data_IF_906908862668
#
_entry.id   IF_906908862668
#
_cell.length_a   1.000
_cell.length_b   1.000
_cell.length_c   1.000
_cell.angle_alpha   90.00
_cell.angle_beta   90.00
_cell.angle_gamma   90.00
#
_symmetry.space_group_name_H-M   'P 1'
#
loop_
_entity.id
_entity.type
_entity.pdbx_description
1 polymer ?
#
# COMPACT_ATOMS: atom_id res chain seq x y z
N UNK A 1 3.08 39.81 23.14
CA UNK A 1 3.69 39.09 22.10
C UNK A 1 4.56 38.48 23.35
N UNK A 2 4.95 37.32 23.54
CA UNK A 2 5.09 35.88 22.21
C UNK A 2 4.25 34.98 22.42
N UNK A 3 4.04 33.96 21.25
CA UNK A 3 4.05 33.05 21.58
C UNK A 3 4.84 31.77 21.40
N UNK A 4 5.35 30.76 22.60
CA UNK A 4 6.37 29.85 22.61
C UNK A 4 5.89 28.87 21.92
N UNK A 5 6.14 29.13 20.47
CA UNK A 5 5.71 27.52 19.62
C UNK A 5 7.24 26.49 19.99
N UNK A 6 6.82 25.86 20.73
CA UNK A 6 7.45 24.56 20.84
C UNK A 6 8.08 23.93 19.23
N UNK A 7 9.46 24.46 19.16
CA UNK A 7 10.22 23.76 18.34
C UNK A 7 10.79 22.52 18.44
N UNK A 8 9.76 21.47 18.35
CA UNK A 8 10.29 19.88 18.07
C UNK A 8 11.51 19.89 16.76
N UNK A 9 12.45 19.21 17.25
CA UNK A 9 13.09 19.53 15.80
C UNK A 9 12.70 18.53 14.95
N UNK A 10 12.77 19.59 13.61
CA UNK A 10 13.04 18.36 12.13
C UNK A 10 13.76 17.61 12.12
N UNK A 11 13.74 16.55 12.72
CA UNK A 11 14.24 14.85 12.62
C UNK A 11 14.60 14.80 11.09
N UNK A 12 15.83 14.18 10.69
CA UNK A 12 16.28 13.94 9.51
C UNK A 12 14.79 12.47 8.75
N UNK A 13 14.01 12.27 9.64
CA UNK A 13 13.00 10.71 9.38
C UNK A 13 12.20 11.08 8.53
N UNK A 14 11.72 12.36 8.05
CA UNK A 14 10.43 12.60 7.19
C UNK A 14 11.38 12.40 5.15
N UNK A 15 12.13 12.10 5.11
CA UNK A 15 13.08 12.53 3.70
C UNK A 15 12.94 11.33 3.36
N UNK A 16 13.13 9.82 4.51
CA UNK A 16 13.10 8.38 3.89
C UNK A 16 11.42 7.43 4.54
N UNK A 17 11.01 8.15 4.48
CA UNK A 17 9.23 8.13 4.85
C UNK A 17 8.63 7.49 4.19
N UNK A 18 8.22 5.86 3.32
CA UNK A 18 7.64 5.75 2.53
C UNK A 18 6.29 5.00 2.53
N UNK A 19 5.29 4.82 1.89
CA UNK A 19 4.16 4.55 1.89
C UNK A 19 3.93 3.26 2.95
N UNK A 20 3.12 2.75 3.85
CA UNK A 20 2.73 1.72 5.04
C UNK A 20 1.97 1.51 3.74
N UNK A 21 2.13 0.25 3.86
CA UNK A 21 0.67 -0.77 3.25
C UNK A 21 0.62 -2.52 3.93
N UNK A 22 -0.32 -2.81 4.77
CA UNK A 22 -1.95 -1.94 4.66
C UNK A 22 -1.51 -1.37 5.76
N UNK A 23 -2.19 0.23 5.55
CA UNK A 23 -2.78 1.58 6.74
C UNK A 23 -4.25 1.28 6.87
N UNK A 24 -4.56 2.00 7.72
CA UNK A 24 -5.72 2.15 8.47
C UNK A 24 -6.20 3.24 8.63
N UNK A 25 -7.01 3.85 7.85
CA UNK A 25 -7.94 5.11 7.55
C UNK A 25 -9.07 5.38 8.01
N UNK A 26 -9.69 5.90 9.29
CA UNK A 26 -10.88 5.98 9.71
C UNK A 26 -11.14 4.28 9.58
N UNK A 27 -12.25 3.59 9.51
CA UNK A 27 -12.57 1.86 9.83
C UNK A 27 -12.27 1.06 8.53
N UNK A 28 -11.25 2.10 7.61
CA UNK A 28 -11.16 0.81 5.76
C UNK A 28 -9.68 0.76 6.48
N UNK A 29 -9.49 -0.66 5.84
CA UNK A 29 -8.38 -0.95 5.46
C UNK A 29 -7.62 -0.69 4.29
N UNK A 30 -6.46 0.08 3.32
CA UNK A 30 -6.17 0.11 2.41
C UNK A 30 -4.75 -0.21 2.55
N UNK A 31 -4.72 -0.72 0.92
CA UNK A 31 -3.48 -1.58 0.53
C UNK A 31 -2.92 -0.80 -0.60
N UNK A 32 -3.68 0.63 -1.50
CA UNK A 32 -2.98 0.57 -2.00
C UNK A 32 -2.83 2.59 -1.63
N UNK A 33 -2.79 3.43 -2.73
CA UNK A 33 -2.67 4.77 -2.54
C UNK A 33 -4.56 4.84 -2.89
N UNK A 34 -4.73 6.35 -1.95
CA UNK A 34 -6.25 6.16 -1.88
C UNK A 34 -6.68 7.30 -2.14
N UNK A 35 -7.61 8.08 -3.25
CA UNK A 35 -8.16 9.65 -2.93
C UNK A 35 -9.19 9.87 -2.34
N UNK A 36 -9.25 9.22 -1.28
CA UNK A 36 -10.22 9.91 0.19
C UNK A 36 -10.12 11.43 0.64
N UNK A 37 -11.18 12.03 0.36
CA UNK A 37 -10.99 13.45 0.02
C UNK A 37 -9.99 14.54 0.03
N UNK A 38 -9.24 14.38 -0.83
CA UNK A 38 -8.10 14.41 -2.33
C UNK A 38 -8.48 14.29 -3.53
N UNK A 39 -8.07 15.06 -4.32
CA UNK A 39 -7.58 15.60 -6.06
C UNK A 39 -6.65 14.42 -5.91
N UNK A 40 -5.88 13.88 -5.59
CA UNK A 40 -4.42 13.47 -5.60
C UNK A 40 -4.80 11.97 -4.83
N UNK A 41 -4.08 11.12 -5.46
CA UNK A 41 -3.60 9.42 -4.68
C UNK A 41 -2.65 10.03 -3.50
N UNK A 42 -2.78 9.75 -2.38
CA UNK A 42 -2.14 9.35 -1.05
C UNK A 42 -2.35 8.21 0.04
N UNK A 43 -1.25 8.03 0.32
CA UNK A 43 -0.83 7.12 1.65
C UNK A 43 -0.33 7.46 2.83
N UNK A 44 -0.56 6.18 4.11
CA UNK A 44 -0.21 6.86 5.33
C UNK A 44 1.06 6.43 5.15
N UNK A 45 2.07 7.40 6.08
CA UNK A 45 3.63 6.48 6.76
C UNK A 45 3.28 6.03 7.68
N UNK A 46 2.30 5.50 8.43
CA UNK A 46 2.04 4.79 9.08
C UNK A 46 0.82 3.59 9.50
N UNK A 47 1.10 2.58 10.17
CA UNK A 47 -0.11 1.48 9.76
C UNK A 47 -1.35 1.90 10.74
N UNK A 48 -1.43 2.44 11.42
CA UNK A 48 -2.86 3.13 11.78
C UNK A 48 -2.78 4.67 11.49
N UNK A 49 -3.70 5.27 11.30
CA UNK A 49 -3.46 6.97 10.25
C UNK A 49 -3.26 7.43 11.89
N UNK A 50 -2.42 8.25 11.64
CA UNK A 50 -2.07 9.27 12.93
C UNK A 50 -1.61 10.96 12.52
N UNK A 51 -1.94 11.30 11.04
CA UNK A 51 -1.77 12.69 10.67
C UNK A 51 -0.70 12.96 9.73
N UNK A 52 0.21 11.74 9.60
CA UNK A 52 0.89 11.42 8.73
C UNK A 52 1.04 10.51 7.67
N UNK A 53 0.72 11.49 6.58
CA UNK A 53 0.75 11.32 4.81
C UNK A 53 1.54 11.85 3.62
N UNK A 54 1.58 11.42 3.03
CA UNK A 54 2.02 12.42 0.97
C UNK A 54 1.16 11.80 0.30
N UNK A 55 1.76 12.61 -0.78
CA UNK A 55 1.13 11.66 -1.84
C UNK A 55 2.16 10.94 -2.39
N UNK A 56 1.52 9.97 -3.07
CA UNK A 56 2.30 9.07 -4.18
C UNK A 56 2.69 9.36 -5.31
N UNK A 57 4.00 8.39 -5.91
CA UNK A 57 4.34 8.78 -6.74
C UNK A 57 4.05 7.22 -7.49
N UNK A 58 5.53 7.23 -8.69
CA UNK A 58 5.56 5.61 -9.29
C UNK A 58 6.30 4.67 -8.50
N UNK A 59 6.73 5.26 -7.08
CA UNK A 59 7.70 4.56 -6.25
C UNK A 59 6.99 3.99 -5.03
N UNK A 60 5.30 4.35 -5.05
CA UNK A 60 4.53 4.02 -3.97
C UNK A 60 3.55 2.70 -4.74
N UNK A 61 4.05 1.74 -5.27
CA UNK A 61 3.32 0.85 -5.69
C UNK A 61 2.76 0.27 -4.69
N UNK A 62 1.79 -0.74 -4.76
CA UNK A 62 0.56 -1.07 -3.59
C UNK A 62 1.86 -2.82 -3.08
N UNK A 63 1.36 -3.01 -2.43
CA UNK A 63 2.67 -4.36 -2.28
C UNK A 63 2.17 -5.82 -2.18
N UNK A 64 2.41 -7.21 -2.88
CA UNK A 64 2.15 -8.30 -2.88
C UNK A 64 2.04 -8.55 -1.29
N UNK A 65 1.17 -9.45 -1.09
CA UNK A 65 1.16 -9.81 0.32
C UNK A 65 1.22 -11.73 -0.22
N UNK A 66 2.56 -12.19 0.60
CA UNK A 66 2.41 -13.79 0.31
C UNK A 66 2.80 -14.51 1.51
N UNK A 67 2.17 -15.69 1.93
CA UNK A 67 1.71 -16.15 0.86
C UNK A 67 0.22 -15.78 1.13
N UNK A 68 -0.60 -15.64 -0.37
CA UNK A 68 -1.78 -15.32 -0.41
C UNK A 68 -2.56 -17.04 -0.99
N UNK A 69 -3.81 -17.09 -0.71
CA UNK A 69 -4.75 -18.03 -1.19
C UNK A 69 -5.69 -17.37 -1.95
N UNK A 70 -5.67 -18.35 -3.44
CA UNK A 70 -6.58 -17.55 -4.50
C UNK A 70 -6.85 -19.51 -4.82
N UNK A 71 -8.40 -19.56 -5.39
CA UNK A 71 -8.94 -21.12 -5.45
C UNK A 71 -8.23 -22.20 -4.56
N UNK A 72 -8.14 -22.22 -3.54
CA UNK A 72 -8.05 -23.12 -2.26
C UNK A 72 -6.24 -23.49 -2.83
N UNK A 73 -5.45 -22.28 -3.62
CA UNK A 73 -4.15 -23.26 -3.77
C UNK A 73 -2.95 -21.64 -2.88
N UNK A 74 -2.55 -22.22 -2.13
CA UNK A 74 -1.56 -21.02 -1.89
C UNK A 74 -0.06 -20.39 -2.75
N UNK A 75 -0.15 -18.98 -2.93
CA UNK A 75 1.11 -18.70 -3.62
C UNK A 75 1.97 -17.49 -3.04
N UNK A 76 3.16 -18.28 -3.09
CA UNK A 76 4.03 -17.35 -3.15
C UNK A 76 5.13 -16.34 -3.40
N UNK A 77 4.80 -16.04 -5.01
CA UNK A 77 5.04 -15.47 -5.84
C UNK A 77 3.79 -15.06 -6.52
N UNK A 78 4.24 -14.19 -7.60
CA UNK A 78 3.19 -13.67 -8.29
C UNK A 78 2.82 -14.89 -9.77
N UNK A 79 1.31 -15.33 -9.99
CA UNK A 79 0.87 -16.11 -10.78
C UNK A 79 0.16 -15.75 -12.08
N UNK A 80 0.17 -16.91 -12.79
CA UNK A 80 -0.41 -16.23 -14.19
C UNK A 80 -1.73 -16.88 -13.88
N UNK A 81 -2.05 -17.41 -13.20
CA UNK A 81 -3.58 -18.70 -13.73
C UNK A 81 -4.71 -17.59 -13.07
N UNK A 82 -5.15 -18.43 -14.33
CA UNK A 82 -6.58 -17.15 -14.35
C UNK A 82 -6.43 -15.65 -14.81
N UNK A 83 -5.31 -15.63 -15.57
CA UNK A 83 -5.58 -14.18 -16.86
C UNK A 83 -5.21 -14.97 -18.11
N UNK A 84 -5.89 -14.17 -18.82
CA UNK A 84 -6.24 -14.56 -20.30
C UNK A 84 -4.95 -13.94 -21.03
N UNK A 85 -4.20 -13.09 -20.62
CA UNK A 85 -3.08 -12.76 -21.52
C UNK A 85 -1.70 -12.59 -21.15
N UNK A 86 -1.64 -13.46 -20.11
CA UNK A 86 -0.11 -14.49 -20.06
C UNK A 86 0.92 -13.32 -18.76
N UNK A 87 0.15 -12.24 -18.54
CA UNK A 87 -0.02 -11.42 -17.16
C UNK A 87 -0.20 -12.24 -16.00
N UNK A 88 1.30 -11.80 -15.13
CA UNK A 88 1.38 -12.12 -13.79
C UNK A 88 0.97 -11.30 -12.77
N UNK A 89 0.18 -11.61 -12.03
CA UNK A 89 -0.74 -11.05 -10.27
C UNK A 89 -0.40 -11.68 -9.39
N UNK A 90 -0.47 -10.77 -8.29
CA UNK A 90 0.08 -11.09 -7.11
C UNK A 90 -1.43 -10.68 -5.88
N UNK A 91 -1.81 -11.10 -5.14
CA UNK A 91 -2.95 -10.52 -4.35
C UNK A 91 -2.03 -9.52 -3.44
N UNK A 92 -3.07 -8.74 -2.96
CA UNK A 92 -2.58 -7.36 -1.79
C UNK A 92 -2.59 -8.14 -0.38
N UNK A 93 -3.66 -9.35 -0.22
CA UNK A 93 -4.26 -9.51 0.86
C UNK A 93 -3.69 -11.27 1.46
N UNK A 94 -3.87 -12.06 2.57
CA UNK A 94 -3.67 -13.01 2.75
C UNK A 94 -5.20 -13.53 1.90
N UNK A 95 -5.84 -13.29 1.71
CA UNK A 95 -7.42 -14.18 1.09
C UNK A 95 -7.76 -13.23 0.33
N UNK A 96 -6.95 -13.82 -1.21
CA UNK A 96 -7.66 -13.02 -2.23
C UNK A 96 -9.30 -13.50 -2.54
N UNK A 97 -9.66 -14.47 -2.03
CA UNK A 97 -10.80 -15.25 -2.40
C UNK A 97 -11.96 -14.21 -1.39
N UNK A 98 -11.91 -13.64 -0.38
CA UNK A 98 -12.66 -12.76 0.24
C UNK A 98 -12.37 -11.23 -0.24
N UNK A 99 -11.66 -11.02 -0.33
CA UNK A 99 -10.71 -9.74 -0.41
C UNK A 99 -10.86 -9.16 -1.96
N UNK A 100 -10.83 -10.14 -2.43
CA UNK A 100 -10.19 -9.44 -4.17
C UNK A 100 -9.47 -8.52 -4.55
N UNK A 101 -8.98 -8.06 -3.94
CA UNK A 101 -7.71 -6.79 -3.88
C UNK A 101 -6.28 -8.04 -4.21
N UNK A 102 -5.89 -7.13 -5.57
CA UNK A 102 -4.65 -7.40 -6.27
C UNK A 102 -3.96 -6.25 -7.22
N UNK A 103 -2.52 -6.47 -7.65
CA UNK A 103 -2.17 -5.92 -8.79
C UNK A 103 -1.81 -6.43 -9.77
N UNK A 104 -1.52 -6.26 -10.99
CA UNK A 104 -0.54 -6.74 -11.96
C UNK A 104 0.78 -6.86 -11.48
N UNK A 105 1.75 -8.21 -11.14
CA UNK A 105 3.06 -8.22 -11.50
C UNK A 105 3.67 -7.36 -12.42
N UNK A 106 5.04 -6.40 -12.21
CA UNK A 106 5.86 -6.20 -13.54
C UNK A 106 6.45 -7.36 -14.23
N UNK A 107 6.71 -6.98 -15.01
CA UNK A 107 7.08 -7.99 -16.24
C UNK A 107 9.23 -8.61 -15.57
N UNK A 108 9.45 -7.28 -14.47
CA UNK A 108 11.03 -7.66 -14.75
C UNK A 108 11.23 -8.07 -13.28
N UNK A 109 10.53 -8.36 -12.68
CA UNK A 109 10.49 -9.20 -11.24
C UNK A 109 10.40 -10.66 -11.25
N UNK A 110 11.01 -11.76 -11.79
CA UNK A 110 10.82 -13.07 -11.88
C UNK A 110 11.52 -13.80 -10.61
#
# INVERSE_FOLDING_TARGET
>A
MEFIVRAHPLLPEFVNSTCVFPFTYGDMIYHNCISVHSSYDWCSLDKNFQGRWRYCTGKDPPVCIFPFVFKKKYFHRCTKESYILNRSWCSLTKNYNEDRKWKQCSPYNF
#
